data_IF_956476567026
#
_entry.id   IF_956476567026
#
_cell.length_a   1.000
_cell.length_b   1.000
_cell.length_c   1.000
_cell.angle_alpha   90.00
_cell.angle_beta   90.00
_cell.angle_gamma   90.00
#
_symmetry.space_group_name_H-M   'P 1'
#
loop_
_entity.id
_entity.type
_entity.pdbx_description
1 polymer ?
#
# COMPACT_ATOMS: atom_id res chain seq x y z
N UNK A 1 0.50 -11.20 -5.78
CA UNK A 1 1.36 -10.22 -5.91
C UNK A 1 2.83 -10.39 -5.78
N UNK A 2 3.98 -10.04 -6.08
CA UNK A 2 5.04 -9.75 -5.84
C UNK A 2 5.10 -9.21 -4.50
N UNK A 3 6.31 -9.26 -3.56
CA UNK A 3 6.51 -8.71 -2.56
C UNK A 3 7.29 -7.32 -2.83
N UNK A 4 8.38 -7.17 -4.15
CA UNK A 4 9.01 -5.81 -4.45
C UNK A 4 8.08 -5.40 -5.24
N UNK A 5 6.69 -5.61 -5.84
CA UNK A 5 5.55 -4.50 -6.22
C UNK A 5 4.92 -3.77 -4.98
N UNK A 6 4.46 -4.86 -3.46
CA UNK A 6 3.91 -4.54 -2.50
C UNK A 6 4.49 -3.24 -2.08
N UNK A 7 5.83 -3.39 -1.67
CA UNK A 7 6.88 -2.96 -0.83
C UNK A 7 7.25 -1.63 -1.96
N UNK A 8 7.11 -1.47 -3.20
CA UNK A 8 7.15 -0.25 -3.61
C UNK A 8 6.15 0.53 -3.55
N UNK A 9 4.84 -0.06 -3.85
CA UNK A 9 3.27 0.76 -4.05
C UNK A 9 3.16 1.16 -2.50
N UNK A 10 3.77 0.79 -1.40
CA UNK A 10 2.99 1.03 -0.41
C UNK A 10 4.29 2.06 0.47
N UNK A 11 5.70 1.86 -0.24
CA UNK A 11 6.41 3.15 -0.15
C UNK A 11 6.63 4.60 -0.48
N UNK A 12 5.88 4.61 -2.00
CA UNK A 12 5.01 5.65 -2.32
C UNK A 12 3.86 5.81 -1.67
N UNK A 13 3.29 5.57 -1.07
CA UNK A 13 2.33 5.60 -0.44
C UNK A 13 2.30 6.59 0.88
N UNK A 14 3.13 5.36 1.22
CA UNK A 14 3.91 6.09 2.86
C UNK A 14 4.34 7.59 2.71
N UNK A 15 5.24 7.82 1.22
CA UNK A 15 5.66 9.11 0.86
C UNK A 15 4.69 9.88 0.53
N UNK A 16 3.63 9.23 0.12
CA UNK A 16 2.34 10.64 -0.29
C UNK A 16 1.63 11.01 0.87
N UNK A 17 1.41 10.44 1.35
CA UNK A 17 0.35 9.74 3.02
C UNK A 17 0.96 10.38 4.22
N UNK A 18 2.48 10.62 4.65
CA UNK A 18 2.83 11.25 5.76
C UNK A 18 3.10 10.48 6.61
N UNK A 19 3.47 10.93 7.71
CA UNK A 19 3.63 10.27 9.16
C UNK A 19 2.33 9.38 9.49
N UNK A 20 1.42 10.28 9.34
CA UNK A 20 -0.05 9.73 9.88
C UNK A 20 -1.13 9.99 9.47
N UNK A 21 -1.25 9.23 8.18
CA UNK A 21 -2.55 9.21 6.93
C UNK A 21 -3.93 8.62 7.48
N UNK A 22 -4.68 9.83 7.55
CA UNK A 22 -6.47 9.79 7.56
C UNK A 22 -6.56 8.41 6.45
N UNK A 23 -7.82 7.62 6.78
CA UNK A 23 -7.92 6.84 5.94
C UNK A 23 -8.12 7.25 4.56
N UNK A 24 -8.71 8.50 4.21
CA UNK A 24 -8.84 9.52 2.66
C UNK A 24 -7.62 9.66 2.29
N UNK A 25 -6.65 10.16 3.32
CA UNK A 25 -5.63 10.37 2.45
C UNK A 25 -4.52 9.10 2.03
N UNK A 26 -4.85 8.02 2.86
CA UNK A 26 -4.40 6.55 2.33
C UNK A 26 -4.99 6.16 1.53
N UNK A 27 -6.42 5.88 1.18
CA UNK A 27 -7.10 5.92 -0.12
C UNK A 27 -7.00 6.69 -1.37
N UNK A 28 -6.66 7.52 -1.20
CA UNK A 28 -5.75 8.81 -2.55
C UNK A 28 -4.77 8.63 -2.76
N UNK A 29 -3.49 8.17 -1.97
CA UNK A 29 -2.34 7.79 -2.31
C UNK A 29 -1.96 6.16 -2.56
N UNK A 30 -2.98 5.42 -2.23
CA UNK A 30 -3.07 4.44 -2.89
C UNK A 30 -3.49 4.13 -4.47
N UNK A 31 -4.77 5.23 -4.59
CA UNK A 31 -5.20 5.32 -6.05
C UNK A 31 -4.02 5.53 -6.76
N UNK A 32 -3.50 7.17 -6.65
CA UNK A 32 -1.97 7.31 -6.92
C UNK A 32 -0.83 6.54 -7.20
N UNK A 33 -0.90 5.86 -6.51
CA UNK A 33 0.21 4.91 -5.92
C UNK A 33 0.06 3.67 -7.51
N UNK A 34 -1.22 3.11 -7.05
CA UNK A 34 -1.76 1.81 -8.60
C UNK A 34 -1.71 2.33 -9.78
N UNK A 35 -1.73 3.77 -10.20
CA UNK A 35 -1.95 4.34 -11.11
C UNK A 35 -0.87 4.72 -12.10
N UNK A 36 0.45 4.69 -11.06
CA UNK A 36 1.63 4.98 -11.48
C UNK A 36 2.38 3.46 -11.79
N UNK A 37 1.57 2.50 -11.38
CA UNK A 37 1.78 1.20 -12.31
C UNK A 37 1.55 0.57 -13.69
N UNK A 38 0.82 1.75 -14.19
CA UNK A 38 0.59 0.95 -15.44
C UNK A 38 -0.83 0.86 -15.68
N UNK A 39 -1.83 0.39 -16.73
CA UNK A 39 -2.75 -0.39 -16.63
C UNK A 39 -3.38 -1.74 -16.31
N UNK A 40 -2.60 -2.36 -16.48
CA UNK A 40 -2.40 -4.04 -16.48
C UNK A 40 -2.14 -4.32 -14.06
N UNK A 41 -1.18 -3.68 -14.11
CA UNK A 41 -0.57 -3.72 -12.44
C UNK A 41 -1.56 -2.73 -11.49
N UNK A 42 -2.15 -1.81 -11.99
CA UNK A 42 -2.83 -0.79 -11.43
C UNK A 42 -4.20 -1.65 -11.09
N UNK A 43 -4.76 -2.64 -12.18
CA UNK A 43 -5.89 -3.00 -11.44
C UNK A 43 -5.92 -4.10 -10.39
N UNK A 44 -4.59 -4.36 -10.82
CA UNK A 44 -4.67 -5.73 -9.74
C UNK A 44 -4.08 -4.91 -8.05
N UNK A 45 -3.61 -3.90 -8.11
CA UNK A 45 -3.11 -3.18 -7.19
C UNK A 45 -4.38 -2.39 -6.49
N UNK A 46 -4.87 -2.28 -7.57
CA UNK A 46 -6.33 -1.51 -6.55
C UNK A 46 -7.19 -2.33 -6.01
N UNK A 47 -7.16 -3.88 -6.60
CA UNK A 47 -7.49 -4.68 -5.57
C UNK A 47 -7.14 -5.35 -4.62
N UNK A 48 -5.79 -5.21 -4.58
CA UNK A 48 -5.26 -5.47 -3.10
C UNK A 48 -5.71 -4.42 -2.39
N UNK A 49 -5.03 -3.26 -3.02
CA UNK A 49 -5.20 -2.27 -1.72
C UNK A 49 -6.83 -2.23 -1.58
N UNK A 50 -7.87 -2.02 -2.46
CA UNK A 50 -9.18 -2.00 -1.56
C UNK A 50 -9.87 -3.15 -0.81
N UNK A 51 -8.71 -4.53 -1.01
CA UNK A 51 -9.32 -5.42 0.43
C UNK A 51 -8.49 -5.64 1.42
N UNK A 52 -7.30 -4.58 1.32
CA UNK A 52 -6.38 -4.84 2.53
C UNK A 52 -6.21 -3.11 2.93
N UNK A 53 -7.28 -2.37 2.76
CA UNK A 53 -6.90 -1.11 3.09
C UNK A 53 -6.95 -0.44 4.41
N UNK A 54 -7.64 -1.02 5.51
CA UNK A 54 -8.15 -1.17 6.53
C UNK A 54 -6.46 -1.30 7.21
N UNK A 55 -6.28 -2.67 7.25
CA UNK A 55 -4.76 -3.54 7.48
C UNK A 55 -3.62 -2.58 6.56
N UNK A 56 -3.54 -1.63 5.65
CA UNK A 56 -2.62 -0.54 5.41
C UNK A 56 -2.57 0.52 6.05
N UNK A 57 -3.72 1.10 6.60
CA UNK A 57 -4.11 2.35 7.50
C UNK A 57 -3.63 1.75 8.59
N UNK A 58 -3.83 0.75 9.11
CA UNK A 58 -3.43 0.79 10.59
C UNK A 58 -2.13 0.94 10.85
N UNK A 59 -0.99 -0.35 9.75
CA UNK A 59 0.39 -0.34 9.57
C UNK A 59 0.42 1.28 9.19
N UNK A 60 0.43 2.25 8.38
CA UNK A 60 0.77 2.76 8.53
C UNK A 60 0.87 4.27 9.41
N UNK A 61 -0.62 3.74 10.44
CA UNK A 61 -0.48 5.12 11.36
C UNK A 61 0.08 4.15 12.65
N UNK A 62 0.43 2.94 12.91
CA UNK A 62 1.36 2.75 13.52
C UNK A 62 3.12 2.30 13.39
N UNK A 63 3.18 3.26 11.76
CA UNK A 63 4.33 3.50 11.86
C UNK A 63 5.11 2.38 11.15
N UNK A 64 4.24 1.35 10.82
CA UNK A 64 5.16 -0.04 10.10
C UNK A 64 6.06 0.32 9.29
N UNK A 65 6.66 -1.04 8.77
CA UNK A 65 7.60 -0.27 7.22
C UNK A 65 6.69 -0.87 6.19
N UNK A 66 7.00 -0.66 4.72
CA UNK A 66 6.25 -0.71 3.83
C UNK A 66 6.54 -2.83 3.41
N UNK A 67 7.40 -3.25 4.01
CA UNK A 67 7.72 -5.05 4.72
C UNK A 67 6.59 -5.29 5.63
N UNK A 68 6.82 -4.49 6.56
CA UNK A 68 5.98 -5.59 7.08
C UNK A 68 4.75 -5.55 7.35
N UNK A 69 4.00 -4.45 6.36
CA UNK A 69 2.59 -4.96 6.09
C UNK A 69 2.41 -5.10 5.58
N UNK A 70 3.16 -5.38 4.05
CA UNK A 70 2.99 -6.60 3.08
C UNK A 70 3.61 -7.94 3.25
N UNK A 71 4.10 -7.96 4.38
CA UNK A 71 4.56 -9.38 5.38
C UNK A 71 2.98 -9.81 5.84
N UNK A 72 2.57 -8.91 6.91
CA UNK A 72 1.22 -8.84 7.60
C UNK A 72 0.06 -9.70 6.49
N UNK A 73 -0.15 -8.94 5.00
CA UNK A 73 -0.61 -9.85 4.08
C UNK A 73 -0.30 -10.67 3.20
N UNK A 74 0.58 -11.30 3.65
CA UNK A 74 1.12 -13.08 2.61
C UNK A 74 1.98 -12.21 1.56
N UNK A 75 2.37 -11.14 1.26
CA UNK A 75 3.06 -10.79 -0.19
C UNK A 75 4.62 -10.66 0.31
N UNK A 76 5.54 -10.46 0.97
CA UNK A 76 6.91 -10.77 1.45
C UNK A 76 6.41 -11.77 2.46
N UNK A 77 7.54 -12.83 2.34
CA UNK A 77 7.71 -13.64 2.68
C UNK A 77 8.54 -13.39 4.67
N UNK A 78 8.26 -12.78 5.80
CA UNK A 78 9.21 -12.65 6.64
C UNK A 78 10.45 -13.21 7.02
#
# INVERSE_FOLDING_TARGET
>A
IKCSLCTKVLKKIQKMAGDDPDEDAVKAALQKGCRWLGRVLGKLCHKMVSQYQEQISEGLQNGDTPQDICSAMGFCKA
#
